data_IF_286713380554
#
_entry.id   IF_286713380554
#
_cell.length_a   1.000
_cell.length_b   1.000
_cell.length_c   1.000
_cell.angle_alpha   90.00
_cell.angle_beta   90.00
_cell.angle_gamma   90.00
#
_symmetry.space_group_name_H-M   'P 1'
#
loop_
_entity.id
_entity.type
_entity.pdbx_description
1 polymer ?
#
# COMPACT_ATOMS: atom_id res chain seq x y z
N UNK A 1 22.23 47.31 -27.37
CA UNK A 1 22.53 46.39 -28.31
C UNK A 1 21.66 45.01 -28.20
N UNK A 2 20.99 44.77 -26.88
CA UNK A 2 20.39 43.60 -26.13
C UNK A 2 18.83 43.61 -26.50
N UNK A 3 18.30 44.78 -27.10
CA UNK A 3 16.86 44.87 -27.05
C UNK A 3 16.28 43.91 -28.39
N UNK A 4 17.74 43.73 -29.36
CA UNK A 4 17.37 43.51 -30.75
C UNK A 4 17.40 41.58 -31.11
N UNK A 5 17.54 41.35 -29.83
CA UNK A 5 18.25 39.72 -30.07
C UNK A 5 16.98 39.22 -29.44
N UNK A 6 16.15 39.57 -28.53
CA UNK A 6 15.10 38.43 -28.31
C UNK A 6 13.73 38.64 -29.09
N UNK A 7 13.69 39.75 -29.98
CA UNK A 7 12.72 39.39 -30.94
C UNK A 7 12.52 38.67 -32.12
N UNK A 8 14.19 38.03 -32.43
CA UNK A 8 14.63 37.75 -33.56
C UNK A 8 14.51 35.99 -32.87
N UNK A 9 14.90 35.47 -31.98
CA UNK A 9 14.45 34.14 -31.49
C UNK A 9 13.43 34.05 -31.17
N UNK A 10 12.71 34.87 -30.89
CA UNK A 10 11.01 34.44 -30.65
C UNK A 10 10.12 34.49 -31.90
N UNK A 11 10.96 34.65 -33.22
CA UNK A 11 10.55 34.91 -34.57
C UNK A 11 10.80 33.29 -35.44
N UNK A 12 12.04 33.27 -34.87
CA UNK A 12 12.97 31.21 -35.31
C UNK A 12 12.16 30.35 -34.45
N UNK A 13 11.35 31.01 -33.22
CA UNK A 13 10.93 29.94 -32.38
C UNK A 13 9.50 29.46 -33.02
N UNK A 14 9.21 30.57 -33.76
CA UNK A 14 7.39 30.66 -34.27
C UNK A 14 7.03 29.73 -35.32
N UNK A 15 8.38 30.21 -36.13
CA UNK A 15 8.66 29.69 -37.34
C UNK A 15 9.21 28.38 -37.49
N UNK A 16 9.53 27.51 -36.42
CA UNK A 16 9.67 25.76 -36.40
C UNK A 16 8.32 25.44 -35.48
N UNK A 17 7.66 26.01 -34.66
CA UNK A 17 6.34 25.22 -34.60
C UNK A 17 5.68 25.80 -35.68
N UNK A 18 5.29 26.50 -36.35
CA UNK A 18 4.86 26.33 -37.70
C UNK A 18 5.12 25.71 -38.79
N UNK A 19 6.27 24.86 -39.20
CA UNK A 19 7.01 23.93 -39.81
C UNK A 19 6.06 22.82 -38.95
N UNK A 20 6.74 22.56 -38.42
CA UNK A 20 6.30 21.28 -37.43
C UNK A 20 4.56 20.67 -37.23
N UNK A 21 3.57 21.99 -37.31
CA UNK A 21 2.28 21.94 -37.85
C UNK A 21 1.78 21.22 -39.17
N UNK A 22 2.89 21.86 -40.01
CA UNK A 22 2.91 21.35 -41.67
C UNK A 22 2.99 19.90 -41.61
N UNK A 23 4.22 19.58 -40.66
CA UNK A 23 4.28 18.29 -41.27
C UNK A 23 3.77 17.31 -40.74
N UNK A 24 2.73 17.70 -39.52
CA UNK A 24 1.52 16.86 -38.55
C UNK A 24 0.30 16.94 -39.65
N UNK A 25 0.30 17.20 -40.70
CA UNK A 25 -1.08 17.93 -41.42
C UNK A 25 -1.66 16.53 -42.78
N UNK A 26 -0.57 15.22 -42.15
CA UNK A 26 -0.99 13.96 -42.94
C UNK A 26 -2.28 13.23 -42.65
N UNK A 27 -3.23 13.00 -43.45
CA UNK A 27 -4.58 12.05 -43.85
C UNK A 27 -4.26 11.21 -42.70
N UNK A 28 -5.21 10.87 -41.90
CA UNK A 28 -4.88 9.56 -41.00
C UNK A 28 -5.19 8.24 -41.95
N UNK A 29 -4.54 7.66 -43.02
CA UNK A 29 -5.59 6.54 -43.28
C UNK A 29 -4.60 5.22 -42.51
N UNK A 30 -5.34 4.53 -42.38
CA UNK A 30 -5.15 3.31 -41.64
C UNK A 30 -4.65 2.32 -42.47
N UNK A 31 -2.92 2.63 -41.45
CA UNK A 31 -2.00 1.64 -42.54
C UNK A 31 -2.79 -0.25 -42.13
N UNK A 32 -2.17 -0.60 -43.32
CA UNK A 32 -2.88 -2.31 -43.20
C UNK A 32 -1.57 -3.42 -42.33
N UNK A 33 -1.75 -4.39 -41.92
CA UNK A 33 -0.92 -5.17 -41.57
C UNK A 33 -0.03 -5.74 -42.47
N UNK A 34 1.07 -5.43 -42.89
CA UNK A 34 2.38 -6.02 -43.66
C UNK A 34 3.02 -4.91 -44.20
N UNK A 35 3.24 -4.01 -44.01
CA UNK A 35 4.73 -3.10 -44.19
C UNK A 35 6.05 -3.84 -44.31
N UNK A 36 7.05 -3.78 -44.90
CA UNK A 36 8.49 -4.52 -44.94
C UNK A 36 9.19 -4.09 -44.35
N UNK A 37 9.37 -2.38 -44.16
CA UNK A 37 10.10 -1.59 -43.68
C UNK A 37 10.26 -1.93 -41.86
N UNK A 38 9.42 -2.71 -41.31
CA UNK A 38 9.58 -2.63 -39.80
C UNK A 38 10.36 -3.89 -39.45
N UNK A 39 9.94 -5.37 -40.34
CA UNK A 39 11.18 -6.10 -40.22
C UNK A 39 12.79 -6.17 -40.47
N UNK A 40 13.15 -5.05 -41.70
CA UNK A 40 14.26 -5.04 -41.45
C UNK A 40 14.49 -3.90 -40.62
N UNK A 41 14.30 -3.36 -39.79
CA UNK A 41 14.91 -2.33 -38.44
C UNK A 41 14.59 -3.13 -37.32
N UNK A 42 14.03 -4.37 -36.67
CA UNK A 42 14.45 -5.15 -35.73
C UNK A 42 15.35 -6.52 -35.83
N UNK A 43 15.46 -6.76 -37.39
CA UNK A 43 16.57 -7.52 -37.12
C UNK A 43 17.80 -7.52 -37.13
N UNK A 44 18.09 -5.71 -37.36
CA UNK A 44 19.64 -4.94 -37.43
C UNK A 44 19.57 -4.57 -35.65
N UNK A 45 18.87 -4.33 -34.79
CA UNK A 45 18.80 -4.69 -33.49
C UNK A 45 18.93 -6.03 -32.71
N UNK A 46 18.17 -6.92 -33.08
CA UNK A 46 19.21 -8.25 -33.34
C UNK A 46 20.61 -8.59 -32.87
N UNK A 47 21.23 -8.46 -33.70
CA UNK A 47 22.09 -8.66 -34.35
C UNK A 47 23.35 -7.85 -33.14
N UNK A 48 23.17 -6.88 -33.01
CA UNK A 48 23.59 -5.59 -31.81
C UNK A 48 23.67 -6.56 -30.35
N UNK A 49 22.96 -7.42 -29.85
CA UNK A 49 22.33 -7.94 -28.48
C UNK A 49 22.70 -9.41 -28.20
N UNK A 50 23.18 -9.76 -29.53
CA UNK A 50 23.61 -11.11 -29.10
C UNK A 50 22.70 -12.33 -28.55
N UNK A 51 21.45 -12.17 -28.79
CA UNK A 51 20.37 -13.18 -28.61
C UNK A 51 20.07 -14.41 -29.89
N UNK A 52 20.74 -14.95 -29.90
CA UNK A 52 20.42 -16.40 -30.24
C UNK A 52 20.05 -17.61 -29.35
N UNK A 53 18.56 -17.55 -29.56
CA UNK A 53 18.01 -19.01 -28.65
C UNK A 53 16.39 -18.37 -28.51
N UNK A 54 15.49 -19.19 -29.63
CA UNK A 54 14.06 -19.26 -29.29
C UNK A 54 14.14 -20.57 -28.44
N UNK A 55 14.23 -19.89 -26.52
CA UNK A 55 13.88 -20.77 -25.86
C UNK A 55 12.16 -20.75 -25.40
N UNK A 56 11.58 -22.08 -25.98
CA UNK A 56 10.02 -22.43 -25.58
C UNK A 56 9.82 -22.31 -23.98
N UNK A 57 9.17 -20.59 -23.73
CA UNK A 57 8.61 -20.11 -22.94
C UNK A 57 6.89 -20.62 -22.35
N UNK A 58 7.01 -22.01 -22.47
CA UNK A 58 5.57 -22.56 -22.24
C UNK A 58 6.07 -23.52 -20.78
N UNK A 59 6.87 -23.62 -19.92
CA UNK A 59 7.00 -24.65 -19.19
C UNK A 59 7.36 -23.77 -17.42
N UNK A 60 8.08 -22.33 -17.59
CA UNK A 60 8.19 -21.83 -16.28
C UNK A 60 7.42 -20.29 -15.81
N UNK A 61 6.23 -20.15 -16.57
CA UNK A 61 5.24 -19.25 -15.46
C UNK A 61 5.00 -20.19 -14.80
N UNK A 62 4.32 -21.30 -14.71
CA UNK A 62 3.85 -22.28 -13.93
C UNK A 62 4.25 -22.43 -12.37
N UNK A 63 5.48 -22.23 -12.10
CA UNK A 63 6.25 -21.80 -11.12
C UNK A 63 6.05 -20.75 -9.90
N UNK A 64 5.66 -19.54 -10.49
CA UNK A 64 5.08 -18.34 -9.89
C UNK A 64 4.00 -18.47 -9.57
N UNK A 65 2.84 -19.40 -9.99
CA UNK A 65 1.52 -19.67 -10.02
C UNK A 65 1.73 -20.75 -8.07
N UNK A 66 2.81 -21.73 -7.76
CA UNK A 66 2.28 -22.55 -7.18
C UNK A 66 2.38 -21.92 -5.57
N UNK A 67 3.18 -20.58 -5.00
CA UNK A 67 3.07 -20.40 -3.82
C UNK A 67 2.23 -19.48 -3.29
N UNK A 68 1.25 -20.28 -3.36
CA UNK A 68 -0.02 -19.55 -2.35
C UNK A 68 -1.00 -18.49 -3.01
N UNK A 69 -0.12 -17.79 -4.10
CA UNK A 69 -0.86 -16.06 -4.68
C UNK A 69 -2.24 -16.46 -5.23
N UNK A 70 -2.93 -17.69 -5.69
CA UNK A 70 -3.65 -18.27 -6.19
C UNK A 70 -5.32 -17.76 -5.30
N UNK A 71 -5.01 -18.24 -3.82
CA UNK A 71 -5.84 -18.13 -3.11
C UNK A 71 -6.15 -16.67 -2.64
N UNK A 72 -5.17 -16.02 -2.57
CA UNK A 72 -5.47 -14.32 -2.50
C UNK A 72 -5.69 -13.43 -3.84
N UNK A 73 -5.84 -14.26 -4.79
CA UNK A 73 -6.21 -13.23 -6.29
C UNK A 73 -7.54 -13.77 -6.74
N UNK A 74 -7.97 -15.09 -5.99
CA UNK A 74 -9.57 -15.49 -6.45
C UNK A 74 -10.99 -14.62 -5.80
N UNK A 75 -11.43 -13.65 -6.25
CA UNK A 75 -12.52 -12.92 -5.98
C UNK A 75 -13.59 -14.34 -4.90
N UNK A 76 -13.76 -13.92 -3.97
CA UNK A 76 -14.86 -15.28 -2.83
C UNK A 76 -15.51 -15.58 -3.19
N UNK A 77 -15.62 -16.87 -3.85
CA UNK A 77 -16.62 -17.79 -4.09
C UNK A 77 -17.43 -17.82 -2.62
N UNK A 78 -18.46 -17.54 -3.07
CA UNK A 78 -19.64 -17.77 -1.76
C UNK A 78 -20.02 -19.55 -1.56
N UNK A 79 -20.08 -19.50 -0.45
CA UNK A 79 -19.94 -20.93 0.05
C UNK A 79 -20.60 -22.01 -0.70
N UNK A 80 -19.83 -23.14 -1.52
CA UNK A 80 -20.00 -23.97 -2.17
C UNK A 80 -19.27 -25.38 -1.93
N UNK A 81 -19.06 -25.55 -1.04
CA UNK A 81 -18.52 -27.82 -0.90
C UNK A 81 -19.72 -28.10 -1.69
N UNK A 82 -19.04 -28.82 -2.74
CA UNK A 82 -20.32 -29.17 -3.64
C UNK A 82 -19.05 -29.39 -4.63
N UNK A 83 -18.26 -30.51 -4.93
CA UNK A 83 -17.79 -31.15 -6.35
C UNK A 83 -18.96 -31.75 -7.26
N UNK A 84 -18.68 -30.96 -8.18
CA UNK A 84 -19.86 -31.75 -9.27
C UNK A 84 -19.44 -30.64 -10.80
N UNK A 85 -19.54 -31.88 -11.91
CA UNK A 85 -19.24 -31.32 -13.06
C UNK A 85 -19.83 -30.48 -13.72
N UNK A 86 -19.19 -29.58 -14.56
CA UNK A 86 -20.03 -28.51 -15.63
C UNK A 86 -21.11 -29.41 -16.52
N UNK A 87 -21.89 -28.27 -15.84
CA UNK A 87 -23.22 -28.06 -17.20
C UNK A 87 -24.90 -27.24 -16.66
N UNK A 88 -24.56 -26.19 -16.43
CA UNK A 88 -25.92 -25.87 -16.69
C UNK A 88 -25.73 -23.75 -16.90
N UNK A 89 -25.91 -22.96 -17.74
CA UNK A 89 -26.43 -22.05 -17.45
C UNK A 89 -27.57 -21.92 -16.68
N UNK A 90 -27.39 -21.13 -15.59
CA UNK A 90 -29.20 -20.84 -14.67
C UNK A 90 -27.99 -19.33 -14.54
N UNK A 91 -29.63 -18.67 -14.77
CA UNK A 91 -29.89 -17.14 -15.11
C UNK A 91 -30.05 -16.69 -13.24
N UNK A 92 -28.67 -15.82 -13.10
CA UNK A 92 -28.41 -14.83 -11.69
C UNK A 92 -29.33 -13.71 -12.01
N UNK A 93 -30.14 -14.27 -10.44
CA UNK A 93 -30.96 -12.84 -10.59
C UNK A 93 -30.25 -11.89 -9.83
N UNK A 94 -30.99 -10.47 -10.30
CA UNK A 94 -30.14 -9.38 -9.78
C UNK A 94 -30.29 -8.44 -8.45
N UNK A 95 -29.28 -8.86 -7.65
CA UNK A 95 -28.67 -8.26 -6.40
C UNK A 95 -27.65 -7.52 -6.43
N UNK A 96 -28.56 -5.79 -6.30
CA UNK A 96 -27.20 -5.18 -6.50
C UNK A 96 -26.52 -5.19 -5.41
N UNK A 97 -24.95 -5.02 -5.90
CA UNK A 97 -23.74 -4.66 -5.40
C UNK A 97 -22.18 -4.98 -5.25
N UNK A 98 -22.55 -5.99 -6.43
CA UNK A 98 -20.93 -6.37 -7.25
C UNK A 98 -21.16 -6.10 -8.62
N UNK A 99 -20.96 -4.86 -8.90
CA UNK A 99 -20.20 -5.44 -10.66
C UNK A 99 -19.40 -6.38 -10.43
N UNK A 100 -19.73 -7.39 -10.87
CA UNK A 100 -18.11 -8.62 -11.87
C UNK A 100 -17.13 -6.91 -12.22
N UNK A 101 -16.27 -7.13 -11.54
CA UNK A 101 -15.18 -6.09 -12.00
C UNK A 101 -15.22 -5.96 -13.40
N UNK A 102 -15.65 -5.40 -13.75
CA UNK A 102 -14.89 -4.85 -15.56
C UNK A 102 -13.50 -4.52 -15.72
N UNK A 103 -12.36 -5.37 -15.09
CA UNK A 103 -11.40 -5.38 -14.75
C UNK A 103 -10.90 -6.82 -15.50
N UNK A 104 -9.86 -6.80 -16.40
CA UNK A 104 -9.05 -7.95 -16.45
C UNK A 104 -8.48 -8.79 -15.10
N UNK A 105 -8.76 -9.96 -14.98
CA UNK A 105 -7.77 -10.78 -13.86
C UNK A 105 -6.56 -10.34 -13.79
N UNK A 106 -5.54 -9.89 -15.07
CA UNK A 106 -4.49 -9.23 -14.79
C UNK A 106 -3.91 -8.05 -14.11
N UNK A 107 -5.11 -6.98 -13.93
CA UNK A 107 -5.10 -5.90 -13.27
C UNK A 107 -5.38 -6.31 -11.81
N UNK A 108 -6.16 -7.09 -11.73
CA UNK A 108 -6.45 -7.42 -10.10
C UNK A 108 -5.06 -8.16 -9.44
N UNK A 109 -4.22 -9.06 -10.17
CA UNK A 109 -3.26 -9.52 -10.03
C UNK A 109 -1.73 -8.24 -10.24
N UNK A 110 -1.97 -8.23 -10.71
CA UNK A 110 -0.99 -6.81 -10.95
C UNK A 110 -1.06 -5.68 -9.45
N UNK A 111 -2.20 -5.35 -9.37
CA UNK A 111 -2.79 -4.45 -8.12
C UNK A 111 -2.47 -4.87 -6.56
N UNK A 112 -2.69 -6.27 -6.60
CA UNK A 112 -2.25 -6.57 -5.68
C UNK A 112 -1.05 -7.61 -5.32
N UNK A 113 -0.15 -7.47 -6.13
CA UNK A 113 1.28 -7.29 -5.89
C UNK A 113 1.86 -6.11 -5.61
N UNK A 114 1.28 -5.29 -6.32
CA UNK A 114 1.93 -3.95 -5.81
C UNK A 114 1.86 -3.98 -4.39
N UNK A 115 0.39 -4.13 -3.59
CA UNK A 115 0.86 -4.21 -2.08
C UNK A 115 1.20 -4.97 -1.56
N UNK A 116 1.52 -6.36 -2.19
CA UNK A 116 2.41 -7.46 -1.57
C UNK A 116 3.91 -6.72 -1.37
N UNK A 117 4.30 -5.87 -2.69
CA UNK A 117 6.03 -5.72 -2.53
C UNK A 117 6.23 -4.56 -1.76
N UNK A 118 4.97 -3.27 -1.76
CA UNK A 118 5.45 -2.28 -0.45
C UNK A 118 5.50 -3.01 0.77
N UNK A 119 4.68 -3.91 0.98
CA UNK A 119 4.69 -4.54 2.48
C UNK A 119 6.14 -4.53 3.07
N UNK A 120 6.76 -6.10 1.98
CA UNK A 120 8.07 -6.21 2.02
C UNK A 120 9.23 -5.04 2.24
N UNK A 121 8.78 -3.98 1.64
CA UNK A 121 9.86 -2.76 1.57
C UNK A 121 9.75 -2.21 3.07
N UNK A 122 8.40 -1.89 3.46
CA UNK A 122 8.21 -1.12 4.87
C UNK A 122 9.08 -2.16 5.95
N UNK A 123 8.78 -3.58 5.88
CA UNK A 123 9.47 -4.25 6.84
C UNK A 123 10.99 -4.33 6.44
N UNK A 124 11.46 -4.20 5.18
CA UNK A 124 13.01 -4.10 5.36
C UNK A 124 13.26 -2.89 5.71
N UNK A 125 12.83 -1.41 5.90
CA UNK A 125 12.64 -0.20 6.88
C UNK A 125 13.21 -0.48 8.01
N UNK A 126 12.64 -1.70 8.68
CA UNK A 126 13.32 -1.95 10.44
C UNK A 126 14.40 -2.99 9.96
N UNK A 127 15.08 -3.60 9.02
CA UNK A 127 16.55 -3.93 9.07
C UNK A 127 17.83 -3.41 8.21
N UNK A 128 17.23 -2.49 7.62
CA UNK A 128 18.34 -1.75 7.22
C UNK A 128 19.54 -1.54 7.85
N UNK A 129 20.85 -1.71 7.08
CA UNK A 129 21.81 -1.66 7.96
C UNK A 129 22.48 -2.89 8.23
N UNK A 130 21.86 -4.09 8.46
CA UNK A 130 21.97 -5.26 9.14
C UNK A 130 21.42 -7.03 9.05
N UNK A 131 20.95 -6.67 8.29
CA UNK A 131 20.34 -7.92 7.48
C UNK A 131 21.36 -8.16 6.13
N UNK A 132 21.77 -8.85 5.78
CA UNK A 132 22.73 -9.53 4.50
C UNK A 132 21.67 -9.60 3.37
N UNK A 133 21.96 -9.43 1.95
CA UNK A 133 20.98 -9.93 0.76
C UNK A 133 21.06 -11.37 0.48
N UNK A 134 21.98 -12.35 0.86
CA UNK A 134 21.10 -13.68 1.09
C UNK A 134 20.00 -13.86 2.13
N UNK A 135 20.19 -13.67 3.28
CA UNK A 135 19.19 -14.00 3.98
C UNK A 135 17.69 -13.13 3.23
N UNK A 136 18.00 -11.95 2.88
CA UNK A 136 16.57 -11.00 2.38
C UNK A 136 15.89 -11.75 1.17
N UNK A 137 17.06 -12.95 0.41
CA UNK A 137 16.46 -13.34 -0.77
C UNK A 137 15.51 -14.36 0.06
N UNK A 138 15.74 -14.83 0.94
CA UNK A 138 15.15 -16.13 1.62
C UNK A 138 13.68 -16.04 2.17
N UNK A 139 14.54 -14.98 3.32
CA UNK A 139 13.22 -14.47 4.26
C UNK A 139 12.31 -13.55 3.49
N UNK A 140 11.97 -12.92 2.28
CA UNK A 140 11.31 -12.70 1.43
C UNK A 140 10.12 -13.61 1.25
N UNK A 141 10.27 -14.43 0.58
CA UNK A 141 9.84 -15.80 -0.36
C UNK A 141 8.86 -16.26 0.62
N UNK A 142 9.56 -16.56 1.56
CA UNK A 142 9.15 -17.15 3.12
C UNK A 142 7.82 -16.34 3.94
N UNK A 143 8.01 -15.02 3.71
CA UNK A 143 6.91 -14.53 5.00
C UNK A 143 6.15 -13.87 3.65
N UNK A 144 6.58 -13.56 2.78
CA UNK A 144 5.65 -13.60 1.43
C UNK A 144 4.08 -14.81 1.55
N UNK A 145 4.70 -16.04 1.52
CA UNK A 145 4.02 -17.18 1.29
C UNK A 145 3.62 -17.38 2.87
N UNK A 146 4.26 -17.35 3.67
CA UNK A 146 3.65 -17.80 5.34
C UNK A 146 2.88 -16.71 5.79
N UNK A 147 3.18 -15.50 6.02
CA UNK A 147 2.88 -14.00 6.46
C UNK A 147 1.81 -13.49 6.04
N UNK A 148 2.44 -13.07 4.94
CA UNK A 148 1.49 -11.64 4.05
C UNK A 148 0.29 -12.74 3.11
N UNK A 149 0.67 -13.75 2.71
CA UNK A 149 -0.79 -14.12 2.11
C UNK A 149 -1.71 -14.89 2.88
N UNK A 150 -1.61 -15.06 4.27
CA UNK A 150 -2.22 -15.63 5.01
C UNK A 150 -3.01 -14.46 5.84
N UNK A 151 -2.29 -13.38 6.11
CA UNK A 151 -3.26 -11.97 6.40
C UNK A 151 -4.04 -11.68 5.27
N UNK A 152 -3.36 -11.57 4.18
CA UNK A 152 -4.07 -10.82 3.37
C UNK A 152 -5.53 -12.21 2.78
N UNK A 153 -5.62 -13.18 2.41
CA UNK A 153 -6.28 -13.84 2.32
C UNK A 153 -7.40 -13.91 3.49
N UNK A 154 -7.32 -13.93 5.22
CA UNK A 154 -7.92 -13.70 6.64
C UNK A 154 -9.03 -12.12 5.98
N UNK A 155 -8.36 -11.22 6.07
CA UNK A 155 -8.96 -10.37 5.30
C UNK A 155 -10.11 -9.81 4.18
N UNK A 156 -9.06 -10.02 3.49
CA UNK A 156 -9.49 -9.58 1.39
C UNK A 156 -9.97 -10.56 1.10
N UNK A 157 -9.30 -11.84 1.17
CA UNK A 157 -9.15 -12.72 -0.23
C UNK A 157 -10.77 -13.63 0.45
N UNK A 158 -11.54 -13.40 1.13
CA UNK A 158 -12.74 -14.37 2.10
C UNK A 158 -12.44 -15.34 3.00
N UNK A 159 -11.58 -15.35 3.75
CA UNK A 159 -11.09 -15.67 4.84
C UNK A 159 -11.71 -15.14 5.65
N UNK A 160 -11.64 -16.30 6.91
CA UNK A 160 -12.90 -15.69 8.54
C UNK A 160 -12.56 -14.38 9.20
N UNK A 161 -11.67 -13.62 8.91
CA UNK A 161 -12.08 -11.95 9.20
C UNK A 161 -12.23 -11.14 8.25
N UNK A 162 -12.60 -11.54 6.76
CA UNK A 162 -13.60 -11.32 6.09
C UNK A 162 -14.91 -11.43 5.89
N UNK A 163 -14.91 -12.85 6.62
CA UNK A 163 -16.67 -13.13 7.08
C UNK A 163 -17.27 -12.90 7.87
N UNK A 164 -16.14 -12.80 9.04
CA UNK A 164 -16.50 -11.84 10.46
C UNK A 164 -16.92 -10.46 10.35
N UNK A 165 -16.66 -9.76 9.38
CA UNK A 165 -17.18 -8.41 8.94
C UNK A 165 -15.62 -7.65 9.67
N UNK A 166 -14.60 -7.71 9.76
CA UNK A 166 -13.34 -6.87 9.70
C UNK A 166 -12.98 -6.26 8.88
N UNK A 167 -12.99 -4.93 9.31
CA UNK A 167 -12.93 -4.06 8.26
C UNK A 167 -11.15 -3.20 8.21
N UNK A 168 -11.08 -3.68 6.74
CA UNK A 168 -9.78 -3.51 6.39
C UNK A 168 -9.57 -3.00 4.61
N UNK A 169 -9.86 -1.39 4.75
CA UNK A 169 -10.11 -1.19 3.25
C UNK A 169 -9.20 -1.27 2.46
N UNK A 170 -8.04 -1.11 2.62
CA UNK A 170 -7.22 -0.60 1.53
C UNK A 170 -5.76 -1.47 2.97
N UNK A 171 -5.59 -1.76 3.63
CA UNK A 171 -5.04 -2.81 4.52
C UNK A 171 -3.95 -2.06 5.30
N UNK A 172 -4.33 -1.23 6.27
CA UNK A 172 -4.06 -0.76 7.64
C UNK A 172 -3.32 -2.55 8.44
N UNK A 173 -4.18 -3.05 8.16
CA UNK A 173 -3.63 -4.35 8.93
C UNK A 173 -3.01 -5.52 8.08
N UNK A 174 -3.59 -5.92 6.51
CA UNK A 174 -2.62 -6.81 6.13
C UNK A 174 -0.91 -6.43 5.32
N UNK A 175 -0.91 -4.94 5.63
CA UNK A 175 0.04 -4.17 4.89
C UNK A 175 0.87 -3.27 6.10
N UNK A 176 0.63 -2.21 7.13
CA UNK A 176 0.86 -1.64 7.23
C UNK A 176 1.10 -2.22 8.94
N UNK A 177 0.15 -2.99 9.76
CA UNK A 177 0.41 -3.95 11.33
C UNK A 177 1.43 -4.69 11.26
N UNK A 178 0.90 -5.67 10.22
CA UNK A 178 1.63 -6.58 9.34
C UNK A 178 2.90 -6.40 9.21
N UNK A 179 3.31 -5.42 8.33
CA UNK A 179 5.06 -5.11 8.11
C UNK A 179 5.41 -4.45 9.28
N UNK A 180 4.38 -3.69 10.32
CA UNK A 180 5.49 -2.92 11.62
C UNK A 180 5.88 -4.03 12.30
N UNK A 181 4.70 -5.20 12.25
CA UNK A 181 5.46 -5.63 13.63
C UNK A 181 6.62 -6.70 13.31
N UNK A 182 5.95 -7.43 11.65
CA UNK A 182 7.44 -8.12 11.12
C UNK A 182 8.57 -7.54 11.11
N UNK A 183 8.57 -6.49 10.97
CA UNK A 183 10.09 -5.67 10.67
C UNK A 183 10.15 -5.65 12.37
N UNK A 184 9.50 -5.05 13.18
CA UNK A 184 10.40 -5.07 14.08
C UNK A 184 10.53 -6.31 15.24
N UNK A 185 10.04 -7.68 14.98
CA UNK A 185 9.91 -9.20 15.43
C UNK A 185 11.49 -9.59 14.91
N UNK A 186 11.46 -9.21 13.47
CA UNK A 186 12.80 -9.67 12.38
C UNK A 186 14.06 -9.05 13.29
N UNK A 187 13.73 -7.49 13.15
CA UNK A 187 14.85 -6.69 14.20
C UNK A 187 15.49 -6.81 15.37
N UNK A 188 14.29 -7.62 15.96
CA UNK A 188 14.55 -8.22 17.45
C UNK A 188 15.57 -9.46 17.12
N UNK A 189 15.33 -10.52 16.19
CA UNK A 189 16.23 -11.83 16.12
C UNK A 189 17.25 -11.81 15.30
N UNK A 190 17.25 -10.51 14.60
CA UNK A 190 18.69 -10.00 13.76
C UNK A 190 19.77 -9.46 14.60
N UNK A 191 19.01 -8.72 15.56
CA UNK A 191 19.85 -8.05 16.79
C UNK A 191 20.14 -6.66 15.86
N UNK A 192 20.76 -6.08 17.40
CA UNK A 192 20.83 -4.45 16.92
C UNK A 192 21.90 -4.09 15.92
N UNK A 193 22.04 -2.84 15.25
CA UNK A 193 23.63 -2.04 14.59
C UNK A 193 24.50 -1.80 15.43
N UNK A 194 25.67 -1.75 15.14
CA UNK A 194 26.28 -1.11 15.91
C UNK A 194 26.10 0.06 16.80
N UNK A 195 26.67 0.02 17.85
CA UNK A 195 26.77 1.39 19.20
C UNK A 195 26.94 2.61 18.34
N UNK A 196 28.26 2.37 17.46
CA UNK A 196 28.32 3.98 16.64
C UNK A 196 27.57 4.15 15.62
N UNK A 197 26.80 3.15 14.58
CA UNK A 197 25.76 3.41 13.80
C UNK A 197 24.69 3.97 14.50
N UNK A 198 24.14 3.23 15.81
CA UNK A 198 22.84 3.89 16.40
C UNK A 198 22.94 5.22 17.09
N UNK A 199 24.20 5.91 17.26
CA UNK A 199 24.16 6.80 18.45
C UNK A 199 24.58 8.03 17.15
N UNK A 200 24.91 7.44 16.30
CA UNK A 200 25.59 8.54 15.14
C UNK A 200 24.39 8.19 13.54
N UNK A 201 23.04 7.93 13.81
CA UNK A 201 22.22 7.67 12.24
C UNK A 201 21.94 9.45 11.53
N UNK A 202 22.88 10.15 11.40
CA UNK A 202 22.33 11.25 10.03
C UNK A 202 21.72 11.04 8.96
N UNK A 203 20.71 11.22 8.34
CA UNK A 203 20.12 11.39 7.19
C UNK A 203 21.30 11.04 6.28
N UNK A 204 21.18 10.48 4.79
CA UNK A 204 22.35 10.63 3.83
C UNK A 204 21.90 11.62 3.07
N UNK A 205 20.53 11.77 2.79
CA UNK A 205 19.43 12.79 1.72
C UNK A 205 18.21 13.09 2.00
N UNK A 206 18.32 14.05 2.43
CA UNK A 206 16.82 14.98 3.12
C UNK A 206 16.33 14.97 1.51
N UNK A 207 16.78 15.66 0.39
CA UNK A 207 16.14 15.71 -0.39
C UNK A 207 15.55 14.77 -1.28
N UNK A 208 16.47 13.59 -1.12
CA UNK A 208 15.89 12.48 -1.68
C UNK A 208 14.76 11.48 -1.15
N UNK A 209 14.45 11.88 0.32
CA UNK A 209 13.51 11.52 1.38
C UNK A 209 12.42 12.50 0.64
N UNK A 210 12.40 13.31 1.05
CA UNK A 210 11.39 14.67 0.37
C UNK A 210 10.83 13.94 -1.05
N UNK A 211 11.42 13.63 -2.01
CA UNK A 211 11.04 13.18 -3.04
C UNK A 211 10.72 12.05 -2.69
N UNK A 212 10.90 10.72 -2.27
CA UNK A 212 10.10 9.91 -1.77
C UNK A 212 8.80 9.86 -1.25
N UNK A 213 9.17 11.02 0.07
CA UNK A 213 7.47 11.29 0.33
C UNK A 213 7.13 12.01 -0.32
N UNK A 214 6.68 12.34 -1.58
CA UNK A 214 5.72 13.08 -2.45
C UNK A 214 5.46 12.11 -3.26
N UNK A 215 6.14 11.46 -3.72
CA UNK A 215 5.75 9.83 -4.18
C UNK A 215 4.92 9.20 -3.55
N UNK A 216 5.04 8.99 -2.80
CA UNK A 216 4.21 8.16 -1.52
C UNK A 216 2.67 8.40 -1.38
N UNK A 217 2.97 10.17 -1.37
CA UNK A 217 1.33 10.87 -1.24
C UNK A 217 0.53 10.47 -1.99
N UNK A 218 1.32 11.25 -3.56
CA UNK A 218 0.58 10.80 -4.67
C UNK A 218 0.42 9.04 -4.88
N UNK A 219 1.10 8.54 -4.61
CA UNK A 219 1.16 6.83 -4.78
C UNK A 219 -0.33 6.46 -3.85
N UNK A 220 -0.70 6.80 -2.84
CA UNK A 220 -1.43 6.60 -1.43
C UNK A 220 -2.99 6.73 -2.65
N UNK A 221 -3.09 7.71 -3.15
CA UNK A 221 -4.38 8.12 -3.49
C UNK A 221 -4.73 6.82 -4.86
N UNK A 222 -4.21 6.57 -5.23
CA UNK A 222 -4.23 5.06 -6.08
C UNK A 222 -4.45 3.75 -4.93
N UNK A 223 -3.33 3.62 -4.19
CA UNK A 223 -3.56 2.59 -3.46
C UNK A 223 -4.98 2.75 -2.62
N UNK A 224 -5.53 3.97 -1.83
CA UNK A 224 -6.99 3.90 -1.27
C UNK A 224 -8.02 4.08 -2.45
N UNK A 225 -7.76 4.95 -3.35
CA UNK A 225 -8.78 5.00 -4.41
C UNK A 225 -9.07 3.85 -5.28
N UNK A 226 -8.08 3.27 -5.51
CA UNK A 226 -8.02 1.94 -6.37
C UNK A 226 -8.83 0.60 -5.39
N UNK A 227 -9.15 0.18 -4.78
CA UNK A 227 -9.66 -0.36 -3.61
C UNK A 227 -10.87 -0.86 -3.98
N UNK A 228 -11.83 0.11 -4.80
CA UNK A 228 -13.21 -0.08 -4.84
C UNK A 228 -12.92 -1.02 -6.30
N UNK A 229 -11.90 -0.79 -7.26
CA UNK A 229 -12.05 -1.65 -7.94
C UNK A 229 -12.74 -0.81 -8.93
N UNK A 230 -13.01 0.22 -9.17
CA UNK A 230 -14.01 1.14 -10.22
C UNK A 230 -13.95 2.85 -9.48
N UNK A 231 -13.90 3.66 -10.51
CA UNK A 231 -13.77 4.65 -10.49
C UNK A 231 -15.61 5.03 -9.88
N UNK A 232 -15.80 5.40 -8.19
CA UNK A 232 -17.09 5.66 -7.91
C UNK A 232 -17.13 6.68 -6.91
N UNK A 233 -18.23 6.30 -6.02
CA UNK A 233 -18.33 7.37 -4.94
C UNK A 233 -17.46 6.86 -3.70
N UNK A 234 -17.07 5.64 -3.32
CA UNK A 234 -16.52 5.24 -2.20
C UNK A 234 -14.97 5.11 -3.11
N UNK A 235 -14.65 5.17 -3.60
CA UNK A 235 -13.29 5.49 -4.45
C UNK A 235 -12.98 7.21 -4.21
N UNK A 236 -13.78 8.25 -4.39
CA UNK A 236 -13.77 9.21 -4.41
C UNK A 236 -13.60 9.73 -3.04
N UNK A 237 -14.39 9.22 -2.33
CA UNK A 237 -14.34 9.73 -0.45
C UNK A 237 -13.15 9.13 0.15
N UNK A 238 -12.52 7.76 -0.66
CA UNK A 238 -11.35 7.30 0.01
C UNK A 238 -10.36 8.31 -0.49
N UNK A 239 -10.16 8.54 -1.42
CA UNK A 239 -8.41 10.00 -1.81
C UNK A 239 -9.15 11.40 -1.12
N UNK A 240 -10.62 11.77 -1.09
CA UNK A 240 -10.42 12.62 -0.37
C UNK A 240 -9.81 12.32 1.00
N UNK A 241 -10.39 11.37 2.07
CA UNK A 241 -9.77 11.14 3.02
C UNK A 241 -8.74 11.15 3.23
N UNK A 242 -7.98 10.48 2.18
CA UNK A 242 -6.38 9.98 2.32
C UNK A 242 -5.52 11.84 2.24
N UNK A 243 -6.27 12.89 1.75
CA UNK A 243 -5.31 13.73 1.79
C UNK A 243 -5.82 14.44 3.08
N UNK A 244 -7.05 14.68 3.31
CA UNK A 244 -7.23 15.20 4.60
C UNK A 244 -6.65 14.61 5.88
N UNK A 245 -6.59 13.01 6.12
CA UNK A 245 -6.26 12.58 6.97
C UNK A 245 -4.32 13.06 7.08
N UNK A 246 -4.08 13.03 6.25
CA UNK A 246 -2.41 12.83 6.00
C UNK A 246 -2.05 14.22 6.57
N UNK A 247 -2.63 15.45 5.71
CA UNK A 247 -2.66 16.55 6.02
C UNK A 247 -2.36 17.61 7.69
N UNK A 248 -3.45 16.79 8.01
CA UNK A 248 -3.95 16.82 9.07
C UNK A 248 -2.86 16.65 10.36
N UNK A 249 -2.23 14.91 9.72
CA UNK A 249 -1.57 14.23 10.78
C UNK A 249 -0.16 14.65 10.38
N UNK A 250 0.37 15.72 9.53
CA UNK A 250 1.70 16.04 9.28
C UNK A 250 1.75 17.42 9.91
N UNK A 251 0.42 18.44 10.25
CA UNK A 251 -0.05 19.39 10.84
C UNK A 251 0.62 19.20 12.21
N UNK A 252 -0.27 18.04 12.63
CA UNK A 252 -0.10 17.67 14.49
C UNK A 252 1.71 17.88 14.57
N UNK A 253 1.86 16.53 13.94
CA UNK A 253 3.19 16.20 14.25
C UNK A 253 4.12 17.41 14.35
N UNK A 254 3.96 18.19 13.12
CA UNK A 254 4.98 19.50 13.19
C UNK A 254 4.82 20.49 14.52
N UNK A 255 3.45 20.49 14.56
CA UNK A 255 3.21 21.40 15.65
C UNK A 255 3.87 20.44 17.18
N UNK A 256 3.69 19.45 17.53
CA UNK A 256 4.34 18.99 18.60
C UNK A 256 5.76 18.62 18.72
N UNK A 257 6.01 18.70 17.34
CA UNK A 257 7.88 18.77 17.04
C UNK A 257 8.34 20.41 17.53
N UNK A 258 7.54 21.42 17.29
CA UNK A 258 7.38 22.93 17.62
C UNK A 258 7.52 22.72 19.43
N UNK A 259 5.68 22.13 19.50
CA UNK A 259 6.02 22.07 21.16
C UNK A 259 6.50 22.27 22.43
N UNK A 260 7.52 20.66 21.57
CA UNK A 260 8.25 20.12 22.42
C UNK A 260 9.77 20.35 22.14
N UNK A 261 10.30 20.22 21.03
CA UNK A 261 11.27 20.47 20.81
C UNK A 261 11.99 22.30 20.29
N UNK A 262 10.81 22.89 20.18
CA UNK A 262 11.31 24.19 19.66
C UNK A 262 11.26 24.63 18.55
N UNK A 263 11.35 23.68 17.55
CA UNK A 263 11.93 23.65 16.24
C UNK A 263 11.04 22.66 15.17
N UNK A 264 11.04 23.11 13.54
CA UNK A 264 10.04 21.95 13.16
C UNK A 264 11.04 20.81 12.59
N UNK A 265 10.77 20.13 12.37
CA UNK A 265 11.81 18.84 11.48
C UNK A 265 11.08 18.46 10.09
N UNK A 266 11.69 18.38 9.01
CA UNK A 266 11.38 17.53 8.25
C UNK A 266 11.06 16.31 8.28
N UNK A 267 12.04 15.50 8.97
CA UNK A 267 11.75 14.30 9.03
C UNK A 267 10.33 14.33 9.66
N UNK A 268 10.64 14.58 10.56
CA UNK A 268 9.07 14.76 11.85
C UNK A 268 7.94 15.11 10.71
N UNK A 269 7.62 16.06 9.67
CA UNK A 269 6.66 16.26 8.91
C UNK A 269 6.62 15.27 8.21
N UNK A 270 7.50 14.36 7.35
CA UNK A 270 7.43 13.34 6.54
C UNK A 270 7.30 11.94 7.81
N UNK A 271 6.97 11.91 8.73
CA UNK A 271 6.55 11.40 9.78
C UNK A 271 4.83 11.04 10.38
N UNK A 272 4.58 12.47 10.20
CA UNK A 272 3.56 13.06 10.32
C UNK A 272 2.44 12.55 9.11
N UNK A 273 3.15 12.79 8.28
CA UNK A 273 2.07 12.65 6.96
C UNK A 273 2.42 10.82 6.71
N UNK A 274 2.72 10.26 6.84
CA UNK A 274 3.39 8.25 6.55
C UNK A 274 1.97 8.21 7.86
N UNK A 275 2.49 8.41 8.84
CA UNK A 275 1.51 7.92 9.84
C UNK A 275 -0.20 8.37 9.80
N UNK A 276 -0.47 9.38 8.83
CA UNK A 276 -1.45 10.06 8.44
C UNK A 276 -2.09 8.98 7.60
N UNK A 277 -1.57 8.53 6.89
CA UNK A 277 -1.58 7.59 5.38
C UNK A 277 -1.68 6.20 5.95
N UNK A 278 -1.11 6.15 7.00
CA UNK A 278 -1.25 4.15 7.54
C UNK A 278 -2.74 4.59 8.18
N UNK A 279 -3.09 5.86 9.07
CA UNK A 279 -3.96 5.27 10.01
C UNK A 279 -5.20 5.52 8.95
N UNK A 280 -5.57 6.16 7.87
CA UNK A 280 -6.81 6.24 7.30
C UNK A 280 -7.05 5.04 6.17
N UNK A 281 -5.67 4.16 6.24
CA UNK A 281 -6.23 3.29 4.72
C UNK A 281 -6.90 2.28 5.53
N UNK A 282 -7.55 2.05 6.82
CA UNK A 282 -8.22 0.64 6.71
C UNK A 282 -9.97 1.45 6.44
N UNK A 283 -10.08 2.63 6.86
CA UNK A 283 -11.32 3.47 7.21
C UNK A 283 -10.97 4.20 5.79
N UNK A 284 -10.15 4.67 4.57
CA UNK A 284 -10.53 5.49 3.73
C UNK A 284 -11.97 5.66 3.22
N UNK A 285 -12.68 4.72 2.54
CA UNK A 285 -13.82 4.78 2.14
C UNK A 285 -14.66 4.82 2.81
N UNK A 286 -14.93 4.17 4.12
CA UNK A 286 -15.77 3.53 5.02
C UNK A 286 -15.87 5.10 5.79
N UNK A 287 -15.21 6.10 6.34
CA UNK A 287 -15.35 7.08 7.39
C UNK A 287 -15.80 8.26 6.55
N UNK A 288 -16.84 9.19 7.10
CA UNK A 288 -16.88 10.98 7.08
C UNK A 288 -15.51 11.44 6.96
N UNK A 289 -15.44 12.47 6.12
CA UNK A 289 -14.36 13.58 5.99
C UNK A 289 -14.09 13.86 7.59
N UNK A 290 -14.80 14.62 8.54
CA UNK A 290 -14.83 14.75 9.77
C UNK A 290 -14.00 13.59 10.61
N UNK A 291 -14.03 12.63 10.53
CA UNK A 291 -13.42 11.61 11.10
C UNK A 291 -12.53 11.25 10.66
N UNK A 292 -11.75 11.33 9.34
CA UNK A 292 -10.51 11.80 8.57
C UNK A 292 -9.60 12.53 9.27
N UNK A 293 -10.39 14.22 9.61
CA UNK A 293 -10.08 14.80 10.70
C UNK A 293 -9.03 14.53 11.76
N UNK A 294 -10.29 13.71 12.85
CA UNK A 294 -9.73 13.18 13.99
C UNK A 294 -8.73 12.23 13.83
N UNK A 295 -8.82 11.48 13.03
CA UNK A 295 -8.24 10.11 12.60
C UNK A 295 -6.77 10.50 12.43
N UNK A 296 -6.82 11.95 11.96
CA UNK A 296 -5.49 12.72 11.34
C UNK A 296 -4.76 13.19 12.66
N UNK A 297 -5.60 14.00 13.83
CA UNK A 297 -5.22 14.14 14.91
C UNK A 297 -4.52 12.95 15.62
N UNK A 298 -5.55 12.16 15.69
CA UNK A 298 -4.75 10.71 16.77
C UNK A 298 -3.37 10.22 15.69
N UNK A 299 -3.52 10.22 14.45
CA UNK A 299 -2.43 9.75 13.74
C UNK A 299 -0.86 10.42 13.94
N UNK A 300 -1.19 12.07 13.78
CA UNK A 300 0.25 12.80 14.32
C UNK A 300 0.43 13.09 15.82
N UNK A 301 0.02 12.71 16.67
CA UNK A 301 0.14 12.52 17.83
C UNK A 301 0.25 11.62 18.81
N UNK A 302 -0.23 9.96 18.59
CA UNK A 302 -0.13 9.09 18.99
C UNK A 302 1.63 8.39 18.67
N UNK A 303 1.25 7.85 17.08
CA UNK A 303 2.74 7.47 16.40
C UNK A 303 3.87 8.61 17.14
N UNK A 304 3.40 9.41 17.26
CA UNK A 304 4.63 11.05 17.84
C UNK A 304 4.99 10.52 19.44
N UNK A 305 4.14 10.07 20.14
CA UNK A 305 4.13 10.13 21.66
C UNK A 305 4.54 8.52 21.94
N UNK A 306 3.86 7.81 21.05
CA UNK A 306 5.27 6.37 21.20
C UNK A 306 6.50 6.60 20.76
N UNK A 307 6.79 7.29 19.72
CA UNK A 307 8.22 7.15 19.14
C UNK A 307 9.13 8.01 20.18
N UNK A 308 8.52 9.31 20.89
CA UNK A 308 9.29 10.29 21.37
C UNK A 308 9.59 10.15 22.93
N UNK A 309 8.46 9.49 23.13
CA UNK A 309 8.36 9.17 24.78
C UNK A 309 8.66 8.08 25.19
N UNK A 310 7.50 7.04 24.54
CA UNK A 310 7.07 5.38 25.32
C UNK A 310 8.41 4.38 24.90
N UNK A 311 9.03 4.84 23.81
CA UNK A 311 10.06 4.24 23.06
C UNK A 311 11.34 4.27 24.24
N UNK A 312 11.61 5.93 24.63
CA UNK A 312 13.03 6.10 25.48
C UNK A 312 12.56 5.69 26.78
N UNK A 313 11.35 4.98 27.24
CA UNK A 313 10.92 4.95 28.40
C UNK A 313 10.57 2.88 28.76
N UNK A 314 10.65 2.57 27.22
CA UNK A 314 10.20 1.09 27.64
C UNK A 314 11.76 0.14 27.35
N UNK A 315 12.06 -0.63 28.47
CA UNK A 315 13.12 -1.29 28.32
C UNK A 315 13.04 -2.03 26.87
N UNK A 316 11.96 -2.92 26.56
CA UNK A 316 11.71 -3.54 25.36
C UNK A 316 11.71 -3.19 24.13
N UNK A 317 11.28 -1.66 24.02
CA UNK A 317 11.41 -1.19 22.64
C UNK A 317 13.13 -0.27 22.51
N UNK A 318 13.71 -0.27 23.44
CA UNK A 318 15.20 0.35 23.29
C UNK A 318 15.55 -0.53 23.05
N UNK A 319 15.42 -1.98 23.75
CA UNK A 319 16.23 -3.07 22.87
C UNK A 319 16.35 -3.46 21.67
N UNK A 320 15.19 -3.63 20.89
CA UNK A 320 15.07 -2.98 19.70
C UNK A 320 15.63 -2.36 18.44
N UNK A 321 16.61 -2.38 17.84
CA UNK A 321 16.73 -1.19 17.10
C UNK A 321 15.94 -1.31 15.56
N UNK A 322 14.80 -0.84 16.11
CA UNK A 322 14.04 -0.34 14.81
C UNK A 322 14.46 0.31 13.76
N UNK A 323 15.27 0.36 12.65
CA UNK A 323 16.07 1.14 12.04
C UNK A 323 15.43 2.44 11.94
N UNK A 324 14.09 2.49 11.36
CA UNK A 324 12.89 3.71 10.87
C UNK A 324 12.19 4.18 11.68
N UNK A 325 11.91 2.74 12.36
CA UNK A 325 10.50 3.14 13.63
C UNK A 325 9.99 2.63 13.11
N UNK A 326 9.62 1.53 12.12
CA UNK A 326 8.13 1.30 11.14
C UNK A 326 7.11 0.85 12.17
N UNK A 327 7.43 0.48 13.20
CA UNK A 327 6.96 0.21 14.28
C UNK A 327 5.93 1.17 14.73
N UNK A 328 6.39 2.04 15.06
CA UNK A 328 5.97 3.23 15.22
C UNK A 328 4.88 3.91 14.20
N UNK A 329 5.31 4.17 13.38
CA UNK A 329 4.90 4.65 11.53
C UNK A 329 4.09 4.10 11.17
N UNK A 330 3.80 2.36 11.21
CA UNK A 330 3.04 1.43 10.50
C UNK A 330 2.22 0.64 11.82
N UNK A 331 2.92 -0.06 12.75
CA UNK A 331 2.18 -0.67 13.54
C UNK A 331 0.96 0.12 14.66
N UNK A 332 2.01 1.30 15.13
CA UNK A 332 0.70 1.78 15.99
C UNK A 332 -0.29 2.70 15.39
N UNK A 333 0.16 2.90 14.05
CA UNK A 333 -0.86 3.99 13.05
C UNK A 333 -1.43 3.10 12.57
N UNK A 334 -1.58 1.83 11.84
CA UNK A 334 -2.27 0.72 11.61
C UNK A 334 -3.33 0.09 12.20
N UNK A 335 -2.87 -0.19 13.52
CA UNK A 335 -3.40 -0.57 14.77
C UNK A 335 -4.65 0.66 15.18
N UNK A 336 -4.28 1.92 15.32
CA UNK A 336 -5.28 2.94 15.54
C UNK A 336 -5.84 3.22 14.59
N UNK A 337 -5.47 2.85 13.33
CA UNK A 337 -6.36 3.36 11.90
C UNK A 337 -7.44 2.15 12.18
N UNK A 338 -7.66 1.08 12.19
CA UNK A 338 -8.37 -0.18 11.78
C UNK A 338 -9.50 0.01 12.79
N UNK A 339 -8.48 0.35 14.70
CA UNK A 339 -9.62 0.65 15.48
C UNK A 339 -10.73 1.54 15.82
N UNK A 340 -9.85 2.76 15.40
CA UNK A 340 -10.89 4.44 14.74
C UNK A 340 -11.84 3.36 13.88
N UNK A 341 -11.36 3.02 12.49
CA UNK A 341 -12.34 2.70 12.09
C UNK A 341 -13.59 2.03 12.19
N UNK A 342 -13.23 0.99 13.37
CA UNK A 342 -14.56 -0.06 13.87
C UNK A 342 -14.95 1.43 15.00
N UNK A 343 -14.71 2.64 15.16
CA UNK A 343 -15.83 3.47 15.78
C UNK A 343 -16.20 4.27 14.69
N UNK A 344 -15.64 5.25 13.80
CA UNK A 344 -16.12 5.99 12.71
C UNK A 344 -16.57 5.55 11.07
N UNK A 345 -16.88 4.22 11.19
CA UNK A 345 -17.15 3.73 9.93
C UNK A 345 -18.60 3.59 9.78
N UNK A 346 -18.92 4.52 8.72
CA UNK A 346 -20.53 4.94 8.22
C UNK A 346 -21.45 4.05 8.04
N UNK A 347 -22.55 4.00 8.35
CA UNK A 347 -23.26 2.71 7.71
C UNK A 347 -23.73 2.51 6.07
N UNK A 348 -24.23 3.67 5.37
CA UNK A 348 -24.33 4.39 4.61
C UNK A 348 -23.06 3.51 3.31
N UNK A 349 -21.80 4.23 3.81
CA UNK A 349 -20.39 3.71 3.34
C UNK A 349 -20.05 2.72 3.53
N UNK A 350 -20.12 1.94 4.50
CA UNK A 350 -20.26 0.30 4.74
C UNK A 350 -20.90 -0.59 3.88
N UNK A 351 -22.13 0.07 3.57
CA UNK A 351 -22.99 -0.93 2.71
C UNK A 351 -22.73 -0.94 1.35
N UNK A 352 -21.55 0.14 0.61
CA UNK A 352 -21.08 0.19 -0.51
C UNK A 352 -19.45 -0.78 -1.43
N UNK A 353 -19.33 -1.30 0.44
CA UNK A 353 -17.82 -1.94 0.59
C UNK A 353 -17.67 -3.38 1.27
N UNK A 354 -18.41 -3.15 2.39
CA UNK A 354 -18.16 -3.91 3.07
C UNK A 354 -18.98 -5.67 2.90
N UNK A 355 -18.62 -6.69 2.45
CA UNK A 355 -19.35 -8.23 2.89
C UNK A 355 -20.52 -8.29 3.86
N UNK A 356 -19.88 -7.98 4.69
CA UNK A 356 -21.16 -8.18 6.33
C UNK A 356 -22.36 -7.01 5.65
N UNK A 357 -23.37 -7.02 5.67
CA UNK A 357 -25.13 -6.01 6.01
C UNK A 357 -24.87 -5.69 7.09
N UNK A 358 -25.41 -4.49 7.09
CA UNK A 358 -25.57 -3.88 8.42
C UNK A 358 -24.57 -3.20 8.88
N UNK A 359 -23.08 -3.41 8.49
CA UNK A 359 -21.56 -3.08 8.82
C UNK A 359 -21.94 -1.65 9.81
N UNK A 360 -21.15 -1.01 10.85
CA UNK A 360 -21.47 0.28 11.74
C UNK A 360 -20.72 0.31 12.03
N UNK A 361 -19.46 1.27 12.45
CA UNK A 361 -18.60 1.60 13.49
C UNK A 361 -19.66 2.06 15.17
N UNK A 362 -19.04 1.74 16.06
CA UNK A 362 -19.39 2.05 17.12
C UNK A 362 -20.26 3.11 17.54
N UNK A 363 -19.87 4.07 17.24
CA UNK A 363 -20.84 5.63 17.42
C UNK A 363 -21.70 6.16 16.21
N UNK A 364 -22.56 4.85 15.49
CA UNK A 364 -23.67 4.71 15.02
C UNK A 364 -24.81 3.83 15.57
N UNK A 365 -24.39 3.44 16.89
CA UNK A 365 -25.71 2.63 17.53
C UNK A 365 -25.39 1.24 17.04
N UNK A 366 -26.42 0.62 17.79
CA UNK A 366 -27.04 -1.11 16.99
C UNK A 366 -26.11 -2.28 17.52
N UNK A 367 -25.86 -2.84 16.56
CA UNK A 367 -24.43 -3.67 15.85
C UNK A 367 -22.98 -2.94 16.20
N UNK A 368 -22.94 -1.26 16.31
CA UNK A 368 -21.57 -1.12 16.28
C UNK A 368 -20.89 -1.07 16.92
N UNK A 369 -21.08 -1.41 18.72
CA UNK A 369 -20.09 -2.32 19.50
C UNK A 369 -19.23 -3.11 19.47
N UNK A 370 -19.98 -3.83 18.43
CA UNK A 370 -18.90 -5.25 18.38
C UNK A 370 -18.36 -5.05 16.96
N UNK A 371 -18.41 -3.82 16.33
CA UNK A 371 -17.47 -3.52 15.28
C UNK A 371 -16.07 -3.39 15.75
N UNK A 372 -15.97 -2.24 16.94
CA UNK A 372 -14.11 -2.47 17.62
C UNK A 372 -13.84 -3.20 17.69
N UNK A 373 -14.80 -4.21 18.39
CA UNK A 373 -13.51 -5.73 19.15
C UNK A 373 -13.60 -6.67 17.98
N UNK A 374 -14.31 -6.68 17.06
CA UNK A 374 -13.98 -6.99 15.58
C UNK A 374 -12.53 -6.31 15.17
N UNK A 375 -12.13 -5.15 14.81
CA UNK A 375 -11.25 -4.78 15.02
C UNK A 375 -10.24 -5.14 15.47
N UNK A 376 -10.24 -4.53 16.70
CA UNK A 376 -9.12 -5.24 18.09
C UNK A 376 -9.00 -6.71 17.73
N UNK A 377 -9.65 -7.68 17.41
CA UNK A 377 -9.49 -8.96 17.77
C UNK A 377 -8.81 -9.30 16.12
N UNK A 378 -9.50 -8.64 15.00
CA UNK A 378 -8.46 -8.85 13.57
C UNK A 378 -6.89 -8.14 13.54
N UNK A 379 -6.26 -6.93 14.88
CA UNK A 379 -5.59 -6.79 14.48
C UNK A 379 -4.76 -7.49 15.44
N UNK A 380 -5.21 -8.20 16.40
CA UNK A 380 -4.35 -9.25 17.47
C UNK A 380 -3.83 -10.57 16.48
N UNK A 381 -4.86 -10.82 15.58
CA UNK A 381 -4.11 -11.94 15.17
C UNK A 381 -3.33 -11.51 14.33
N UNK A 382 -3.42 -10.53 13.26
CA UNK A 382 -2.16 -9.93 12.60
C UNK A 382 -1.02 -9.99 13.42
N UNK A 383 -0.72 -9.61 14.10
CA UNK A 383 0.23 -8.89 15.77
C UNK A 383 0.53 -10.57 15.85
N UNK A 384 -0.29 -11.47 16.35
CA UNK A 384 0.20 -12.77 16.80
C UNK A 384 0.98 -13.25 15.27
N UNK A 385 0.21 -13.55 14.50
CA UNK A 385 0.46 -14.20 13.19
C UNK A 385 1.73 -14.53 13.01
N UNK A 386 2.11 -12.51 12.77
CA UNK A 386 3.35 -12.17 12.44
C UNK A 386 4.63 -12.09 13.45
N UNK A 387 4.21 -12.27 14.81
CA UNK A 387 4.85 -12.57 16.04
C UNK A 387 6.24 -13.79 15.56
N UNK A 388 4.68 -14.51 15.58
CA UNK A 388 4.96 -16.42 15.17
C UNK A 388 5.95 -16.58 14.10
N UNK A 389 5.28 -16.30 12.50
CA UNK A 389 5.54 -16.68 11.40
C UNK A 389 6.90 -15.78 11.18
N UNK A 390 7.42 -14.71 11.60
CA UNK A 390 8.22 -13.54 11.57
C UNK A 390 9.27 -14.41 12.54
N UNK A 391 9.40 -14.53 13.58
CA UNK A 391 9.97 -15.57 14.38
C UNK A 391 10.56 -16.93 13.87
N UNK A 392 10.22 -17.99 13.64
CA UNK A 392 10.34 -19.23 12.91
C UNK A 392 11.05 -18.71 11.44
N UNK A 393 10.84 -17.74 10.83
CA UNK A 393 11.38 -17.61 9.73
C UNK A 393 12.83 -17.05 9.66
N UNK A 394 13.18 -16.42 10.96
CA UNK A 394 14.19 -15.85 11.23
C UNK A 394 15.36 -16.48 11.99
N UNK A 395 14.51 -17.61 12.80
CA UNK A 395 15.52 -19.06 13.28
C UNK A 395 15.60 -19.71 12.79
N UNK A 396 15.39 -20.72 11.48
CA UNK A 396 15.67 -21.60 10.60
C UNK A 396 16.35 -20.93 9.55
#
# INVERSE_FOLDING_TARGET
>A
AQRHSGAAMAEQGRQRMADDRRDAGGTSEHARPGDPLRQHREEEVGRELGLHGTLRLRRRVAVLGHLGLQHVLRPPAGPLLGQGPAGARAAVPPHAGRAAGNYPMASMVYFQCVFAAITLILLAGSLLGRMNIRAWMIFVPLWLTFSYTIGAFSLWGGGFLFQWGVMDYSGGYVIHLSSGIAGFTAAYWVGPRSTKDRERFPPNNVLLMLTGAGILWMGWAGFNGGDPYSANVDASIAVLNTNICAATSLLVWTCLDVIFFKKPSVIGAVQGMITGLVCITPGAGLVQGWAAIVMGILSGSIPWFTMMVVHKRSRLLMHVDDTLGVFHTHAVAGFLGGATTGLFAEPTLCGLFVPVTNSRGAFYGGNGGMQFLKQVAGALFIIGWNVIVTSIICLV
#
